data_IF_134753527532
#
_entry.id   IF_134753527532
#
_cell.length_a   1.000
_cell.length_b   1.000
_cell.length_c   1.000
_cell.angle_alpha   90.00
_cell.angle_beta   90.00
_cell.angle_gamma   90.00
#
_symmetry.space_group_name_H-M   'P 1'
#
loop_
_entity.id
_entity.type
_entity.pdbx_description
1 polymer ?
#
# COMPACT_ATOMS: atom_id res chain seq x y z
N UNK A 1 -117.94 31.15 -24.81
CA UNK A 1 -116.95 31.18 -24.33
C UNK A 1 -117.05 31.49 -22.96
N UNK A 2 -116.97 31.44 -21.92
CA UNK A 2 -117.22 31.43 -20.27
C UNK A 2 -116.40 31.28 -19.30
N UNK A 3 -115.90 32.07 -18.34
CA UNK A 3 -114.76 31.85 -17.93
C UNK A 3 -115.53 31.78 -16.35
N UNK A 4 -114.30 31.05 -15.07
CA UNK A 4 -114.04 30.94 -13.88
C UNK A 4 -114.28 30.55 -13.23
N UNK A 5 -113.25 29.95 -12.36
CA UNK A 5 -113.78 29.53 -10.79
C UNK A 5 -114.87 28.51 -10.45
N UNK A 6 -114.14 27.71 -8.94
CA UNK A 6 -113.61 28.09 -7.85
C UNK A 6 -114.14 26.81 -6.67
N UNK A 7 -112.85 26.50 -6.16
CA UNK A 7 -112.85 25.67 -5.25
C UNK A 7 -113.08 24.11 -4.20
N UNK A 8 -112.14 23.33 -4.16
CA UNK A 8 -112.23 22.53 -2.80
C UNK A 8 -111.43 21.89 -2.34
N UNK A 9 -110.48 21.75 -1.59
CA UNK A 9 -110.34 21.70 -0.14
C UNK A 9 -109.49 19.95 0.23
N UNK A 10 -108.49 20.67 1.13
CA UNK A 10 -108.23 20.09 2.05
C UNK A 10 -108.00 18.70 2.35
N UNK A 11 -107.05 18.04 1.88
CA UNK A 11 -106.57 16.51 2.48
C UNK A 11 -105.65 15.85 3.31
N UNK A 12 -105.10 15.82 4.04
CA UNK A 12 -104.23 15.27 4.82
C UNK A 12 -103.34 15.78 5.68
N UNK A 13 -104.19 16.45 7.08
CA UNK A 13 -104.18 16.23 8.37
C UNK A 13 -102.60 15.97 8.84
N UNK A 14 -101.87 17.28 9.33
CA UNK A 14 -100.78 17.46 9.86
C UNK A 14 -100.89 16.72 11.81
N UNK A 15 -100.79 15.51 11.23
CA UNK A 15 -100.49 15.02 13.02
C UNK A 15 -99.47 15.11 13.58
N UNK A 16 -99.28 16.22 13.94
CA UNK A 16 -98.30 16.86 15.13
C UNK A 16 -99.06 16.40 16.34
N UNK A 17 -98.26 15.06 17.03
CA UNK A 17 -99.04 14.78 18.08
C UNK A 17 -97.85 15.44 19.26
N UNK A 18 -98.19 16.45 20.02
CA UNK A 18 -97.48 16.91 21.29
C UNK A 18 -96.31 15.70 21.98
N UNK A 19 -95.36 16.51 21.74
CA UNK A 19 -94.24 16.42 22.82
C UNK A 19 -92.97 17.86 22.76
N UNK A 20 -93.62 18.52 23.56
CA UNK A 20 -93.14 20.20 23.64
C UNK A 20 -91.95 19.70 24.72
N UNK A 21 -91.75 18.86 25.32
CA UNK A 21 -90.83 18.14 26.22
C UNK A 21 -89.63 18.10 26.16
N UNK A 22 -89.37 17.06 24.40
CA UNK A 22 -89.02 16.46 23.92
C UNK A 22 -87.48 17.26 23.06
N UNK A 23 -88.54 17.93 22.45
CA UNK A 23 -87.69 19.08 21.10
C UNK A 23 -87.25 19.86 21.80
N UNK A 24 -87.32 20.76 22.90
CA UNK A 24 -87.18 22.11 23.73
C UNK A 24 -85.40 21.30 24.47
N UNK A 25 -85.52 20.09 25.17
CA UNK A 25 -84.60 19.77 25.80
C UNK A 25 -83.29 19.42 24.03
N UNK A 26 -83.38 19.08 23.22
CA UNK A 26 -83.06 18.94 21.72
C UNK A 26 -82.06 20.17 21.53
N UNK A 27 -83.44 21.32 21.59
CA UNK A 27 -82.89 22.57 20.97
C UNK A 27 -81.66 23.28 21.91
N UNK A 28 -81.90 23.16 22.99
CA UNK A 28 -81.00 23.56 24.45
C UNK A 28 -79.22 22.53 24.25
N UNK A 29 -80.06 21.14 23.92
CA UNK A 29 -78.65 20.40 23.18
C UNK A 29 -78.06 21.07 22.42
N UNK A 30 -78.45 21.63 21.12
CA UNK A 30 -78.16 21.72 19.64
C UNK A 30 -77.26 23.26 20.17
N UNK A 31 -77.64 24.21 20.73
CA UNK A 31 -77.18 25.27 21.11
C UNK A 31 -76.06 25.49 22.04
N UNK A 32 -76.17 24.63 23.10
CA UNK A 32 -74.49 23.97 23.64
C UNK A 32 -73.55 23.62 23.20
N UNK A 33 -74.01 22.14 22.10
CA UNK A 33 -72.91 22.02 21.01
C UNK A 33 -72.15 22.96 19.29
N UNK A 34 -73.36 24.05 19.25
CA UNK A 34 -73.28 24.76 18.32
C UNK A 34 -72.30 26.01 18.84
N UNK A 35 -72.06 26.28 20.10
CA UNK A 35 -71.18 27.19 21.23
C UNK A 35 -70.18 26.20 21.15
N UNK A 36 -70.23 25.17 21.81
CA UNK A 36 -68.72 23.96 21.59
C UNK A 36 -68.00 24.00 20.51
N UNK A 37 -68.73 23.65 19.16
CA UNK A 37 -68.46 24.28 17.64
C UNK A 37 -67.65 25.19 17.60
N UNK A 38 -68.23 26.27 17.95
CA UNK A 38 -68.10 27.77 17.51
C UNK A 38 -66.81 27.99 18.26
N UNK A 39 -66.96 27.60 19.79
CA UNK A 39 -65.25 27.93 20.74
C UNK A 39 -64.51 26.60 20.29
N UNK A 40 -64.43 25.77 19.77
CA UNK A 40 -63.65 24.66 19.16
C UNK A 40 -63.00 25.07 17.81
N UNK A 41 -63.87 25.65 16.85
CA UNK A 41 -63.40 26.34 16.03
C UNK A 41 -62.81 27.72 15.93
N UNK A 42 -62.91 28.35 16.93
CA UNK A 42 -62.34 30.23 17.31
C UNK A 42 -60.81 29.39 17.93
N UNK A 43 -60.80 28.16 18.78
CA UNK A 43 -59.46 27.68 19.03
C UNK A 43 -58.63 27.07 18.15
N UNK A 44 -59.22 26.31 16.87
CA UNK A 44 -58.44 25.75 16.13
C UNK A 44 -57.70 27.24 15.04
N UNK A 45 -58.62 28.44 14.79
CA UNK A 45 -58.32 29.35 14.06
C UNK A 45 -57.05 30.56 14.42
N UNK A 46 -57.38 30.48 16.04
CA UNK A 46 -55.97 30.71 16.82
C UNK A 46 -55.13 29.99 17.07
N UNK A 47 -54.89 28.66 17.09
CA UNK A 47 -53.82 27.91 17.32
C UNK A 47 -53.39 27.43 16.28
N UNK A 48 -53.83 27.57 14.61
CA UNK A 48 -53.36 26.98 13.31
C UNK A 48 -52.16 28.36 12.91
N UNK A 49 -52.14 29.48 13.52
CA UNK A 49 -50.90 30.34 12.84
C UNK A 49 -49.96 31.24 14.78
N UNK A 50 -49.82 30.45 15.09
CA UNK A 50 -48.80 30.60 15.76
C UNK A 50 -46.82 31.49 15.84
N UNK A 51 -47.02 31.07 14.24
CA UNK A 51 -45.99 31.40 13.82
C UNK A 51 -45.95 32.84 13.03
N UNK A 52 -45.51 33.89 13.55
CA UNK A 52 -45.79 35.16 13.02
C UNK A 52 -45.04 35.11 11.49
N UNK A 53 -45.30 35.90 10.66
CA UNK A 53 -44.89 36.27 9.34
C UNK A 53 -43.80 36.62 9.50
N UNK A 54 -42.83 37.03 10.03
CA UNK A 54 -41.47 37.56 10.15
C UNK A 54 -40.54 36.12 10.69
N UNK A 55 -41.57 34.92 11.57
CA UNK A 55 -40.61 34.11 11.85
C UNK A 55 -40.34 33.09 11.01
N UNK A 56 -41.89 33.11 10.19
CA UNK A 56 -41.51 32.16 8.69
C UNK A 56 -40.39 32.59 7.80
N UNK A 57 -40.07 33.36 7.83
CA UNK A 57 -39.54 34.63 6.93
C UNK A 57 -38.36 34.28 6.86
N UNK A 58 -37.49 34.53 8.71
CA UNK A 58 -36.35 34.21 9.07
C UNK A 58 -36.50 32.51 8.71
N UNK A 59 -37.08 31.40 9.02
CA UNK A 59 -37.12 30.00 8.80
C UNK A 59 -36.63 30.09 7.29
N UNK A 60 -37.06 30.87 6.14
CA UNK A 60 -36.97 31.12 4.91
C UNK A 60 -35.90 30.80 4.10
N UNK A 61 -35.29 32.40 4.95
CA UNK A 61 -33.98 33.05 5.01
C UNK A 61 -32.54 31.57 5.34
N UNK A 62 -32.95 31.03 6.45
CA UNK A 62 -32.08 30.13 6.92
C UNK A 62 -32.13 28.86 6.34
N UNK A 63 -33.10 28.28 5.47
CA UNK A 63 -33.39 27.11 4.49
C UNK A 63 -32.57 27.28 2.93
N UNK A 64 -32.85 28.82 2.69
CA UNK A 64 -32.08 29.36 1.65
C UNK A 64 -30.37 28.99 1.71
N UNK A 65 -30.13 29.93 2.91
CA UNK A 65 -28.62 29.95 3.51
C UNK A 65 -28.09 28.49 3.50
N UNK A 66 -28.55 27.43 4.30
CA UNK A 66 -28.37 25.71 4.28
C UNK A 66 -28.52 25.20 2.99
N UNK A 67 -29.45 25.34 2.66
CA UNK A 67 -29.61 24.82 0.66
C UNK A 67 -28.15 25.54 0.08
N UNK A 68 -27.99 26.74 -0.04
CA UNK A 68 -26.87 27.24 -0.76
C UNK A 68 -25.48 26.71 -0.14
N UNK A 69 -25.31 26.54 1.23
CA UNK A 69 -24.05 25.48 1.45
C UNK A 69 -23.74 24.47 1.09
N UNK A 70 -25.27 24.12 1.58
CA UNK A 70 -25.05 22.22 1.03
C UNK A 70 -24.67 22.17 -0.21
N UNK A 71 -24.91 22.89 -1.33
CA UNK A 71 -24.87 22.53 -2.66
C UNK A 71 -23.11 23.03 -2.87
N UNK A 72 -22.78 23.88 -2.02
CA UNK A 72 -21.10 24.53 -1.92
C UNK A 72 -20.40 23.27 -1.74
N UNK A 73 -20.88 22.38 -0.73
CA UNK A 73 -20.24 21.44 -0.34
C UNK A 73 -20.47 20.22 -1.14
N UNK A 74 -21.24 19.57 -1.84
CA UNK A 74 -21.69 19.10 -2.98
C UNK A 74 -20.40 19.11 -3.99
N UNK A 75 -20.52 20.08 -4.13
CA UNK A 75 -19.41 20.44 -5.59
C UNK A 75 -18.13 20.27 -4.91
N UNK A 76 -17.91 20.93 -3.44
CA UNK A 76 -16.27 20.38 -3.29
C UNK A 76 -15.96 19.13 -3.31
N UNK A 77 -16.71 18.32 -2.57
CA UNK A 77 -16.85 16.54 -2.53
C UNK A 77 -16.52 16.38 -4.04
N UNK A 78 -17.26 16.86 -4.83
CA UNK A 78 -17.37 16.58 -6.10
C UNK A 78 -16.05 16.52 -6.92
N UNK A 79 -15.38 17.49 -6.46
CA UNK A 79 -14.04 18.35 -7.00
C UNK A 79 -13.21 17.26 -6.13
N UNK A 80 -12.90 16.85 -4.98
CA UNK A 80 -12.35 15.96 -4.17
C UNK A 80 -12.31 14.57 -4.57
N UNK A 81 -13.44 13.79 -4.85
CA UNK A 81 -13.34 13.14 -6.11
C UNK A 81 -12.97 12.36 -6.97
N UNK A 82 -12.79 13.46 -7.33
CA UNK A 82 -12.18 13.56 -9.15
C UNK A 82 -10.65 13.59 -8.90
N UNK A 83 -10.26 14.44 -7.94
CA UNK A 83 -8.57 14.61 -7.37
C UNK A 83 -8.23 12.87 -6.86
N UNK A 84 -8.88 12.50 -5.80
CA UNK A 84 -8.82 11.29 -5.22
C UNK A 84 -8.75 10.07 -6.43
N UNK A 85 -9.56 10.24 -7.33
CA UNK A 85 -9.55 9.23 -8.85
C UNK A 85 -8.80 9.43 -9.21
N UNK A 86 -7.93 10.75 -9.78
CA UNK A 86 -6.73 10.93 -10.48
C UNK A 86 -5.50 10.44 -9.89
N UNK A 87 -5.41 10.42 -8.71
CA UNK A 87 -4.32 10.34 -7.47
C UNK A 87 -4.62 8.49 -7.75
N UNK A 88 -5.50 7.84 -7.57
CA UNK A 88 -5.26 6.48 -7.88
C UNK A 88 -4.92 6.18 -8.88
N UNK A 89 -5.47 6.59 -10.43
CA UNK A 89 -5.25 6.32 -11.72
C UNK A 89 -3.83 6.59 -11.96
N UNK A 90 -3.21 7.72 -11.26
CA UNK A 90 -1.66 7.79 -11.46
C UNK A 90 -0.71 7.20 -10.49
N UNK A 91 -1.41 6.51 -9.34
CA UNK A 91 -1.05 5.33 -8.50
C UNK A 91 -0.63 3.63 -9.61
N UNK A 92 -1.53 3.54 -9.48
CA UNK A 92 -1.93 2.52 -10.44
C UNK A 92 -0.93 2.57 -12.07
N UNK A 93 -0.89 3.49 -12.59
CA UNK A 93 -0.13 3.71 -13.40
C UNK A 93 1.39 3.44 -12.98
N UNK A 94 1.82 4.02 -12.19
CA UNK A 94 3.05 4.09 -11.59
C UNK A 94 3.05 2.75 -11.36
N UNK A 95 2.30 2.01 -10.45
CA UNK A 95 2.66 0.29 -10.46
C UNK A 95 2.73 -0.78 -10.85
N UNK A 96 1.50 0.06 -12.32
CA UNK A 96 1.74 -0.56 -13.23
C UNK A 96 3.52 -0.46 -14.76
N UNK A 97 3.92 0.50 -14.17
CA UNK A 97 4.90 0.85 -15.45
C UNK A 97 6.05 -0.20 -14.74
N UNK A 98 6.28 -0.92 -16.04
CA UNK A 98 7.22 -1.96 -15.61
C UNK A 98 8.68 -1.65 -15.15
N UNK A 99 9.10 -0.73 -15.04
CA UNK A 99 9.98 0.25 -14.48
C UNK A 99 10.28 -0.75 -13.28
N UNK A 100 9.38 -0.77 -12.24
CA UNK A 100 10.05 -1.43 -10.81
C UNK A 100 9.94 -2.92 -11.08
N UNK A 101 9.24 -3.41 -11.58
CA UNK A 101 9.14 -5.06 -12.02
C UNK A 101 10.83 -5.20 -12.38
N UNK A 102 11.03 -4.56 -13.47
CA UNK A 102 12.32 -4.45 -14.37
C UNK A 102 13.12 -4.69 -13.89
N UNK A 103 13.61 -3.08 -12.59
CA UNK A 103 14.76 -3.23 -12.02
C UNK A 103 14.68 -4.41 -10.86
N UNK A 104 13.69 -4.78 -10.47
CA UNK A 104 14.07 -5.62 -9.37
C UNK A 104 14.90 -6.81 -10.40
N UNK A 105 14.09 -7.24 -11.59
CA UNK A 105 14.57 -8.23 -12.09
C UNK A 105 16.00 -8.61 -12.57
N UNK A 106 16.67 -6.97 -13.16
CA UNK A 106 17.69 -6.80 -13.43
C UNK A 106 18.70 -6.78 -11.89
N UNK A 107 18.33 -6.61 -10.87
CA UNK A 107 18.98 -6.78 -9.59
C UNK A 107 19.42 -8.05 -9.00
N UNK A 108 18.21 -9.17 -9.52
CA UNK A 108 18.01 -9.86 -9.34
C UNK A 108 19.43 -11.28 -10.13
N UNK A 109 19.04 -10.51 -11.48
CA UNK A 109 20.09 -11.20 -12.42
C UNK A 109 21.77 -11.22 -11.90
N UNK A 110 21.56 -9.42 -11.52
CA UNK A 110 23.28 -8.77 -11.00
C UNK A 110 23.75 -9.40 -9.76
N UNK A 111 22.96 -9.86 -8.81
CA UNK A 111 23.16 -10.63 -7.74
C UNK A 111 23.50 -12.53 -8.15
N UNK A 112 23.03 -12.72 -9.35
CA UNK A 112 22.89 -14.33 -9.49
C UNK A 112 24.04 -14.10 -10.14
N UNK A 113 24.94 -13.20 -10.90
CA UNK A 113 25.97 -13.22 -11.46
C UNK A 113 27.58 -12.62 -10.71
N UNK A 114 26.89 -11.55 -9.34
CA UNK A 114 28.25 -11.88 -8.61
C UNK A 114 28.58 -12.68 -7.63
N UNK A 115 27.21 -13.81 -7.33
CA UNK A 115 27.42 -14.66 -6.86
C UNK A 115 28.72 -15.97 -7.29
N UNK A 116 28.04 -15.78 -8.75
CA UNK A 116 28.84 -17.05 -9.34
C UNK A 116 30.53 -16.19 -10.13
N UNK A 117 30.68 -14.63 -10.22
CA UNK A 117 32.15 -14.62 -10.52
C UNK A 117 32.62 -15.13 -8.77
N UNK A 118 32.18 -14.55 -7.91
CA UNK A 118 32.54 -15.13 -6.37
C UNK A 118 33.31 -16.51 -6.62
N UNK A 119 32.16 -17.02 -6.65
CA UNK A 119 32.46 -18.85 -6.95
C UNK A 119 33.84 -18.87 -7.73
N UNK A 120 34.04 -18.25 -8.86
CA UNK A 120 34.70 -18.25 -9.87
C UNK A 120 36.17 -17.69 -8.90
N UNK A 121 36.29 -16.88 -8.34
CA UNK A 121 37.09 -15.92 -7.91
C UNK A 121 38.08 -16.84 -6.45
N UNK A 122 37.00 -17.89 -5.57
CA UNK A 122 37.54 -18.13 -4.71
C UNK A 122 38.36 -19.68 -5.75
N UNK A 123 37.84 -20.16 -6.72
CA UNK A 123 38.04 -21.68 -7.41
C UNK A 123 39.79 -21.18 -8.08
N UNK A 124 39.87 -20.19 -8.30
CA UNK A 124 41.09 -19.19 -8.69
C UNK A 124 42.01 -19.14 -7.97
N UNK A 125 41.28 -18.62 -6.36
CA UNK A 125 42.29 -18.72 -5.83
C UNK A 125 43.19 -19.98 -4.91
N UNK A 126 42.15 -20.75 -4.77
CA UNK A 126 42.40 -22.26 -4.27
C UNK A 126 43.61 -22.54 -5.57
N UNK A 127 43.31 -22.81 -6.54
CA UNK A 127 44.31 -22.77 -7.12
C UNK A 127 45.42 -22.20 -7.86
N UNK A 128 45.96 -21.03 -7.35
CA UNK A 128 46.86 -20.00 -7.33
C UNK A 128 47.74 -20.74 -6.31
N UNK A 129 46.99 -20.82 -5.18
CA UNK A 129 47.63 -21.47 -3.82
C UNK A 129 48.19 -22.76 -3.73
N UNK A 130 47.88 -23.73 -4.45
CA UNK A 130 47.90 -24.46 -5.15
C UNK A 130 48.89 -24.74 -5.80
N UNK A 131 49.17 -23.80 -6.49
CA UNK A 131 50.51 -23.31 -7.80
C UNK A 131 51.76 -23.09 -7.06
N UNK A 132 51.55 -22.08 -6.11
CA UNK A 132 52.73 -21.42 -5.28
C UNK A 132 53.31 -22.41 -4.53
N UNK A 133 52.57 -23.89 -3.87
CA UNK A 133 53.09 -24.65 -3.16
C UNK A 133 53.68 -25.52 -3.67
N UNK A 134 53.22 -25.73 -5.21
CA UNK A 134 53.57 -26.87 -5.96
C UNK A 134 55.72 -25.88 -6.40
N UNK A 135 55.44 -24.71 -6.98
CA UNK A 135 56.37 -24.47 -6.95
C UNK A 135 57.39 -23.99 -6.19
N UNK A 136 57.17 -23.74 -4.95
CA UNK A 136 58.10 -23.86 -3.63
C UNK A 136 58.59 -25.20 -3.32
N UNK A 137 57.56 -26.69 -3.67
CA UNK A 137 58.43 -27.77 -3.68
C UNK A 137 59.01 -28.11 -4.67
N UNK A 138 59.12 -27.29 -5.64
CA UNK A 138 59.94 -27.82 -7.26
C UNK A 138 61.18 -26.94 -7.32
N UNK A 139 61.19 -26.30 -6.29
CA UNK A 139 62.53 -25.22 -6.16
C UNK A 139 63.04 -25.68 -5.25
N UNK A 140 62.85 -25.93 -4.40
CA UNK A 140 63.28 -27.00 -2.86
C UNK A 140 64.31 -28.24 -3.60
N UNK A 141 63.39 -28.77 -4.47
CA UNK A 141 63.93 -30.46 -4.65
C UNK A 141 65.10 -29.71 -5.96
N UNK A 142 64.57 -28.63 -7.05
CA UNK A 142 65.96 -28.30 -7.64
C UNK A 142 67.54 -28.25 -6.95
N UNK A 143 66.83 -26.54 -5.90
CA UNK A 143 68.45 -26.52 -5.04
C UNK A 143 68.68 -27.62 -4.40
N UNK A 144 67.94 -28.49 -4.18
CA UNK A 144 68.83 -30.00 -3.17
C UNK A 144 69.41 -30.49 -4.53
N UNK A 145 69.02 -30.93 -5.40
CA UNK A 145 69.72 -31.83 -6.63
C UNK A 145 70.85 -30.80 -6.93
N UNK A 146 70.87 -29.55 -7.11
CA UNK A 146 71.74 -28.90 -7.64
C UNK A 146 73.19 -28.68 -6.66
N UNK A 147 72.83 -28.77 -5.54
CA UNK A 147 73.66 -28.65 -4.31
C UNK A 147 74.60 -30.40 -4.23
N UNK A 148 73.90 -31.54 -4.39
CA UNK A 148 74.16 -32.51 -4.73
C UNK A 148 74.75 -33.05 -6.19
N UNK A 149 74.80 -32.33 -6.88
CA UNK A 149 75.14 -32.56 -8.09
C UNK A 149 76.85 -31.81 -8.30
N UNK A 150 76.75 -30.63 -7.14
CA UNK A 150 77.75 -29.82 -7.13
C UNK A 150 78.84 -30.54 -5.69
N UNK A 151 78.24 -31.69 -4.81
CA UNK A 151 79.10 -31.95 -3.84
C UNK A 151 79.46 -33.30 -4.81
N UNK A 152 78.78 -33.39 -5.69
CA UNK A 152 79.32 -34.78 -6.66
C UNK A 152 80.64 -34.17 -7.05
N UNK A 153 80.79 -33.24 -7.97
CA UNK A 153 81.82 -33.05 -8.74
C UNK A 153 83.04 -32.53 -8.19
N UNK A 154 82.68 -31.68 -6.74
CA UNK A 154 83.62 -31.47 -6.01
C UNK A 154 84.25 -33.09 -5.55
N UNK A 155 83.61 -34.08 -4.92
CA UNK A 155 84.32 -35.35 -4.54
C UNK A 155 84.88 -35.78 -5.66
N UNK A 156 84.68 -35.71 -6.67
CA UNK A 156 85.40 -36.33 -8.20
C UNK A 156 86.24 -35.48 -8.65
N UNK A 157 86.79 -34.44 -8.27
CA UNK A 157 87.62 -33.77 -8.43
C UNK A 157 89.13 -33.86 -7.54
N UNK A 158 88.53 -33.62 -6.16
CA UNK A 158 89.23 -33.92 -4.88
C UNK A 158 89.93 -35.73 -4.77
N UNK A 159 89.23 -36.49 -4.78
CA UNK A 159 90.43 -37.63 -4.95
C UNK A 159 91.27 -38.29 -5.77
N UNK A 160 91.15 -37.65 -6.95
CA UNK A 160 92.48 -37.94 -7.93
C UNK A 160 93.19 -37.72 -7.76
N UNK A 161 93.21 -35.81 -7.32
CA UNK A 161 93.76 -34.62 -7.05
C UNK A 161 94.61 -35.59 -5.53
N UNK A 162 93.78 -35.74 -4.35
CA UNK A 162 94.83 -36.73 -3.08
C UNK A 162 95.28 -37.71 -3.52
N UNK A 163 94.48 -38.32 -4.16
CA UNK A 163 95.96 -39.76 -4.93
C UNK A 163 97.28 -39.38 -5.18
N UNK A 164 96.77 -38.44 -6.00
CA UNK A 164 98.17 -37.88 -7.22
C UNK A 164 98.88 -36.92 -6.12
N UNK A 165 98.88 -36.44 -5.13
CA UNK A 165 99.39 -35.72 -3.73
C UNK A 165 100.09 -37.00 -3.11
N UNK A 166 99.24 -37.93 -2.60
CA UNK A 166 100.06 -39.17 -1.70
C UNK A 166 100.72 -39.75 -2.73
N UNK A 167 100.31 -40.21 -3.99
CA UNK A 167 101.53 -40.83 -4.93
C UNK A 167 102.51 -40.26 -5.15
N UNK A 168 102.52 -38.64 -5.01
CA UNK A 168 103.64 -37.75 -5.23
C UNK A 168 104.85 -37.67 -4.32
N UNK A 169 104.27 -37.91 -3.08
CA UNK A 169 104.92 -37.82 -1.65
C UNK A 169 104.88 -39.14 -1.12
N UNK A 170 104.88 -40.28 -1.61
CA UNK A 170 105.49 -41.67 -1.36
C UNK A 170 106.08 -41.70 -2.25
N UNK A 171 106.42 -41.06 -3.74
CA UNK A 171 107.78 -41.39 -4.73
C UNK A 171 108.77 -40.54 -4.03
N UNK A 172 108.27 -39.46 -3.49
CA UNK A 172 109.89 -38.56 -2.40
C UNK A 172 109.86 -39.08 -1.90
N UNK A 173 109.47 -39.99 -1.31
CA UNK A 173 110.20 -40.65 0.34
C UNK A 173 110.97 -42.07 -0.34
N UNK A 174 110.27 -42.55 -1.72
CA UNK A 174 111.50 -43.37 -2.09
C UNK A 174 112.73 -43.25 -2.59
N UNK A 175 112.54 -42.15 -3.52
CA UNK A 175 114.24 -41.71 -4.05
C UNK A 175 114.70 -40.97 -3.04
N UNK A 176 115.83 -42.04 -3.23
CA UNK A 176 117.60 -41.73 -2.33
C UNK A 176 117.85 -40.85 -3.04
N UNK A 177 118.10 -39.75 -1.78
CA UNK A 177 118.77 -38.33 -1.62
C UNK A 177 120.27 -39.01 -2.24
N UNK A 178 120.57 -39.35 -3.68
CA UNK A 178 121.79 -39.34 -4.02
C UNK A 178 122.55 -37.86 -4.16
N UNK A 179 122.76 -37.40 -2.84
CA UNK A 179 123.77 -36.53 -2.82
C UNK A 179 125.07 -36.77 -3.47
N UNK A 180 125.27 -36.62 -4.33
CA UNK A 180 127.32 -36.37 -4.78
C UNK A 180 127.62 -36.10 -5.95
#
# INVERSE_FOLDING_TARGET
>A
MTSKATKDIITGKWGFKSSNSKSETELEKYKRENAALKKSMEEIIKGKSKMTDTERNRLLEKILALDTEKEKYICRLGEKEKEIQSLQDKLKTRNKSSDVTSLVGQLEEKTKEAERREKLLNSLSEEMDLLKHNLSTVTARCSELENRAITFQLSQLIIPLNCFFFCRWQISLKLPFHLQ
#
